data_IF_179701037606
#
_entry.id   IF_179701037606
#
_cell.length_a   1.000
_cell.length_b   1.000
_cell.length_c   1.000
_cell.angle_alpha   90.00
_cell.angle_beta   90.00
_cell.angle_gamma   90.00
#
_symmetry.space_group_name_H-M   'P 1'
#
loop_
_entity.id
_entity.type
_entity.pdbx_description
1 polymer ?
#
# COMPACT_ATOMS: atom_id res chain seq x y z
N UNK A 1 -23.74 -21.97 10.07
CA UNK A 1 -23.20 -22.70 11.77
C UNK A 1 -22.29 -22.87 11.71
N UNK A 2 -21.32 -21.74 13.22
CA UNK A 2 -20.22 -21.76 13.03
C UNK A 2 -19.16 -23.12 13.65
N UNK A 3 -18.22 -23.19 12.62
CA UNK A 3 -17.42 -24.49 12.22
C UNK A 3 -16.34 -23.76 12.42
N UNK A 4 -15.40 -24.78 13.83
CA UNK A 4 -14.21 -24.24 14.02
C UNK A 4 -12.88 -24.80 13.87
N UNK A 5 -13.43 -26.25 13.19
CA UNK A 5 -12.56 -26.69 12.39
C UNK A 5 -12.00 -26.59 11.03
N UNK A 6 -13.32 -25.74 10.69
CA UNK A 6 -13.06 -25.51 9.22
C UNK A 6 -12.46 -23.77 8.97
N UNK A 7 -12.81 -23.03 10.41
CA UNK A 7 -11.46 -21.90 10.56
C UNK A 7 -10.64 -22.06 10.22
N UNK A 8 -9.91 -22.74 11.46
CA UNK A 8 -8.90 -23.18 11.56
C UNK A 8 -7.92 -23.72 10.81
N UNK A 9 -8.67 -24.83 9.78
CA UNK A 9 -8.24 -25.26 8.17
C UNK A 9 -8.07 -24.43 7.34
N UNK A 10 -8.64 -23.10 7.42
CA UNK A 10 -8.90 -22.02 6.33
C UNK A 10 -7.69 -21.48 6.46
N UNK A 11 -7.38 -20.22 8.13
CA UNK A 11 -6.45 -20.01 8.71
C UNK A 11 -5.13 -20.76 8.26
N UNK A 12 -4.86 -22.03 8.93
CA UNK A 12 -3.72 -22.75 8.23
C UNK A 12 -3.09 -22.80 6.76
N UNK A 13 -4.46 -23.00 6.53
CA UNK A 13 -4.22 -22.92 5.15
C UNK A 13 -3.68 -21.60 4.07
N UNK A 14 -4.14 -20.65 4.47
CA UNK A 14 -3.73 -19.52 3.90
C UNK A 14 -1.93 -18.99 4.22
N UNK A 15 -1.73 -19.66 5.52
CA UNK A 15 -0.18 -19.55 5.54
C UNK A 15 0.70 -20.32 5.08
N UNK A 16 0.35 -21.54 4.71
CA UNK A 16 0.91 -22.79 3.86
C UNK A 16 0.53 -22.53 2.69
N UNK A 17 -0.19 -22.60 2.09
CA UNK A 17 -0.56 -22.59 0.83
C UNK A 17 -1.46 -22.00 0.27
N UNK A 18 -1.12 -20.40 0.26
CA UNK A 18 -2.39 -19.39 0.07
C UNK A 18 -3.04 -19.26 -1.53
N UNK A 19 -2.39 -20.04 -2.48
CA UNK A 19 -3.10 -20.36 -3.66
C UNK A 19 -4.09 -21.38 -3.71
N UNK A 20 -3.59 -22.45 -2.89
CA UNK A 20 -4.53 -23.90 -2.69
C UNK A 20 -5.51 -23.57 -2.43
N UNK A 21 -5.84 -22.97 -0.82
CA UNK A 21 -6.79 -22.22 -0.48
C UNK A 21 -7.36 -21.47 -0.96
N UNK A 22 -7.14 -20.41 -1.36
CA UNK A 22 -7.44 -19.57 -2.06
C UNK A 22 -8.80 -20.35 -3.39
N UNK A 23 -8.04 -21.39 -4.02
CA UNK A 23 -8.76 -22.18 -5.23
C UNK A 23 -9.99 -22.55 -4.77
N UNK A 24 -9.70 -23.14 -3.39
CA UNK A 24 -10.68 -24.68 -2.95
C UNK A 24 -11.75 -23.83 -2.46
N UNK A 25 -11.34 -22.20 -1.59
CA UNK A 25 -12.37 -21.52 -1.47
C UNK A 25 -13.49 -21.16 -1.81
N UNK A 26 -12.84 -20.82 -3.47
CA UNK A 26 -13.12 -19.84 -4.42
C UNK A 26 -14.63 -21.12 -5.43
N UNK A 27 -13.96 -22.27 -5.40
CA UNK A 27 -15.10 -23.61 -5.66
C UNK A 27 -15.55 -23.72 -5.18
N UNK A 28 -15.26 -23.89 -3.73
CA UNK A 28 -16.54 -24.10 -2.53
C UNK A 28 -17.73 -22.93 -3.13
N UNK A 29 -18.15 -22.06 -3.62
CA UNK A 29 -19.07 -20.67 -3.93
C UNK A 29 -19.69 -20.60 -2.97
N UNK A 30 -18.90 -20.58 -1.46
CA UNK A 30 -19.70 -20.24 -0.31
C UNK A 30 -20.38 -18.98 -0.30
N UNK A 31 -21.37 -18.36 0.39
CA UNK A 31 -22.52 -16.91 0.62
C UNK A 31 -21.47 -16.51 1.10
N UNK A 32 -21.83 -14.77 1.40
CA UNK A 32 -20.51 -14.00 2.21
C UNK A 32 -21.21 -13.93 3.34
N UNK A 33 -21.93 -14.54 3.96
CA UNK A 33 -22.68 -15.05 5.63
C UNK A 33 -21.90 -15.92 5.86
N UNK A 34 -21.39 -16.84 5.31
CA UNK A 34 -20.47 -17.99 5.75
C UNK A 34 -19.36 -17.67 5.55
N UNK A 35 -18.61 -16.64 5.08
CA UNK A 35 -17.53 -16.17 4.87
C UNK A 35 -16.93 -15.22 5.96
N UNK A 36 -17.91 -14.33 6.41
CA UNK A 36 -18.29 -13.30 7.50
C UNK A 36 -17.98 -14.71 8.92
N UNK A 37 -18.99 -15.71 8.99
CA UNK A 37 -19.08 -16.17 10.13
C UNK A 37 -18.10 -17.18 10.19
N UNK A 38 -17.23 -17.88 9.18
CA UNK A 38 -16.14 -18.61 9.40
C UNK A 38 -15.09 -18.32 9.52
N UNK A 39 -15.11 -16.88 9.09
CA UNK A 39 -13.49 -16.33 8.78
C UNK A 39 -13.40 -15.25 9.36
N UNK A 40 -13.67 -13.98 9.04
CA UNK A 40 -14.06 -12.57 9.28
C UNK A 40 -14.10 -12.57 11.06
N UNK A 41 -15.60 -12.69 11.18
CA UNK A 41 -15.85 -12.87 12.73
C UNK A 41 -14.62 -13.69 13.93
N UNK A 42 -14.46 -14.70 13.52
CA UNK A 42 -13.94 -15.51 14.47
C UNK A 42 -12.23 -15.08 14.32
N UNK A 43 -11.76 -14.32 13.28
CA UNK A 43 -10.02 -14.21 12.85
C UNK A 43 -10.24 -12.71 13.70
N UNK A 44 -11.28 -11.84 13.53
CA UNK A 44 -11.11 -10.20 14.30
C UNK A 44 -11.45 -10.68 16.02
N UNK A 45 -12.42 -11.67 16.33
CA UNK A 45 -12.37 -12.16 17.63
C UNK A 45 -10.93 -12.56 18.43
N UNK A 46 -11.18 -13.11 17.74
CA UNK A 46 -9.34 -13.69 17.95
C UNK A 46 -8.34 -12.49 18.04
N UNK A 47 -8.35 -11.95 17.28
CA UNK A 47 -7.25 -11.02 16.50
C UNK A 47 -7.23 -10.05 18.43
N UNK A 48 -8.76 -9.65 18.39
CA UNK A 48 -8.74 -8.35 19.73
C UNK A 48 -8.58 -9.04 21.00
N UNK A 49 -8.80 -10.66 21.25
CA UNK A 49 -8.75 -10.97 22.58
C UNK A 49 -6.88 -11.08 22.82
N UNK A 50 -6.34 -11.63 21.95
CA UNK A 50 -4.87 -11.77 21.99
C UNK A 50 -4.51 -10.35 21.83
N UNK A 51 -4.66 -9.75 21.40
CA UNK A 51 -4.06 -8.32 21.47
C UNK A 51 -4.32 -7.46 22.24
N UNK A 52 -5.23 -7.14 23.37
CA UNK A 52 -5.91 -6.82 24.56
C UNK A 52 -4.72 -7.59 25.37
N UNK A 53 -4.53 -8.87 25.55
CA UNK A 53 -3.89 -9.86 26.76
C UNK A 53 -2.47 -9.36 26.22
N UNK A 54 -2.26 -9.35 25.23
CA UNK A 54 -0.76 -8.92 25.29
C UNK A 54 -0.35 -7.70 25.39
N UNK A 55 -1.10 -6.43 24.86
CA UNK A 55 -0.85 -5.22 25.50
C UNK A 55 -0.92 -5.19 27.08
N UNK A 56 -1.75 -5.67 27.64
CA UNK A 56 -2.36 -6.00 29.15
C UNK A 56 -0.55 -6.23 29.67
N UNK A 57 0.03 -7.26 28.78
CA UNK A 57 1.41 -8.06 29.78
C UNK A 57 2.39 -6.89 29.32
N UNK A 58 2.83 -6.59 27.82
CA UNK A 58 3.86 -5.38 27.32
C UNK A 58 3.26 -3.97 27.75
N UNK A 59 2.54 -3.70 28.45
CA UNK A 59 2.17 -2.68 28.79
C UNK A 59 2.38 -1.49 27.74
N UNK A 60 2.21 -1.66 26.72
CA UNK A 60 2.10 -1.00 25.58
C UNK A 60 1.19 0.54 25.39
N UNK A 61 0.37 0.49 26.70
CA UNK A 61 0.03 2.03 26.53
C UNK A 61 -1.57 2.10 25.72
N UNK A 62 -1.69 1.08 24.39
CA UNK A 62 -2.49 0.85 23.92
C UNK A 62 -3.68 0.22 24.20
N UNK A 63 -4.14 -0.72 25.25
CA UNK A 63 -5.21 -0.76 25.38
C UNK A 63 -6.61 -0.60 24.84
N UNK A 64 -6.40 -1.23 23.16
CA UNK A 64 -7.78 -1.45 22.55
C UNK A 64 -8.49 -0.15 22.52
N UNK A 65 -8.36 1.05 21.62
CA UNK A 65 -8.96 2.05 21.02
C UNK A 65 -10.29 2.52 22.15
N UNK A 66 -10.20 3.89 22.91
CA UNK A 66 -11.59 4.29 24.11
C UNK A 66 -11.43 3.71 24.83
N UNK A 67 -10.43 4.08 25.82
CA UNK A 67 -10.89 3.88 27.33
C UNK A 67 -12.31 3.29 28.13
N UNK A 68 -12.51 2.03 27.62
CA UNK A 68 -13.51 1.46 27.78
C UNK A 68 -14.05 0.25 26.80
N UNK A 69 -15.06 -0.58 27.58
CA UNK A 69 -15.57 -1.81 26.45
C UNK A 69 -16.55 -1.23 25.29
N UNK A 70 -16.57 -0.04 25.40
CA UNK A 70 -17.70 0.78 24.44
C UNK A 70 -16.59 0.83 23.20
N UNK A 71 -15.73 1.47 23.30
CA UNK A 71 -14.93 2.03 22.12
C UNK A 71 -14.07 0.44 21.59
N UNK A 72 -13.93 -0.42 22.66
CA UNK A 72 -13.97 -1.72 21.92
C UNK A 72 -15.05 -2.27 20.58
N UNK A 73 -16.14 -2.32 20.63
CA UNK A 73 -17.09 -3.04 20.45
C UNK A 73 -17.54 -2.40 19.29
N UNK A 74 -17.35 -0.69 19.56
CA UNK A 74 -17.12 0.17 17.92
C UNK A 74 -16.16 0.11 17.07
N UNK A 75 -14.84 -0.10 17.82
CA UNK A 75 -13.76 -0.41 16.79
C UNK A 75 -13.51 -1.87 16.57
N UNK A 76 -14.71 -2.74 16.80
CA UNK A 76 -14.64 -3.96 16.36
C UNK A 76 -15.75 -4.09 15.06
N UNK A 77 -16.72 -3.39 15.27
CA UNK A 77 -18.07 -3.19 14.36
C UNK A 77 -17.49 -2.12 13.18
N UNK A 78 -16.27 -1.00 13.60
CA UNK A 78 -15.74 -0.64 12.30
C UNK A 78 -14.83 -1.15 11.74
N UNK A 79 -13.97 -2.36 11.92
CA UNK A 79 -13.55 -3.45 11.60
C UNK A 79 -13.76 -4.44 10.33
N UNK A 80 -15.56 -4.52 11.54
CA UNK A 80 -16.46 -5.43 9.98
C UNK A 80 -16.68 -4.91 9.34
N UNK A 81 -16.97 -3.58 9.37
CA UNK A 81 -17.48 -3.05 8.40
C UNK A 81 -17.15 -2.60 7.31
N UNK A 82 -15.58 -2.44 7.71
CA UNK A 82 -14.30 -2.20 6.51
C UNK A 82 -14.20 -2.88 5.56
N UNK A 83 -14.41 -4.41 6.22
CA UNK A 83 -14.24 -5.74 5.47
C UNK A 83 -15.32 -5.95 4.09
N UNK A 84 -16.88 -5.65 4.91
CA UNK A 84 -18.05 -5.45 3.73
C UNK A 84 -17.71 -4.05 2.92
N UNK A 85 -17.25 -2.99 3.10
CA UNK A 85 -16.68 -1.71 2.14
C UNK A 85 -15.58 -2.41 0.90
N UNK A 86 -14.75 -3.05 1.37
CA UNK A 86 -13.51 -3.70 0.74
C UNK A 86 -13.97 -4.37 -0.17
N UNK A 87 -14.61 -6.00 0.14
CA UNK A 87 -15.60 -6.19 -0.89
C UNK A 87 -16.52 -5.57 -1.61
N UNK A 88 -16.97 -4.93 -1.03
CA UNK A 88 -18.21 -4.15 -2.40
C UNK A 88 -17.08 -3.38 -3.22
N UNK A 89 -16.30 -2.32 -3.44
CA UNK A 89 -15.44 -1.75 -4.01
C UNK A 89 -14.69 -2.75 -4.88
N UNK A 90 -14.27 -3.89 -4.51
CA UNK A 90 -13.65 -5.11 -5.17
C UNK A 90 -14.74 -5.78 -6.24
N UNK A 91 -16.20 -5.86 -5.79
CA UNK A 91 -16.97 -6.05 -6.70
C UNK A 91 -17.11 -5.41 -7.68
N UNK A 92 -17.78 -4.18 -7.57
CA UNK A 92 -18.08 -3.09 -7.75
C UNK A 92 -17.10 -2.57 -9.59
N UNK A 93 -15.80 -2.45 -8.92
CA UNK A 93 -14.62 -2.68 -10.19
C UNK A 93 -14.44 -3.76 -10.65
N UNK A 94 -14.76 -4.96 -9.98
CA UNK A 94 -14.59 -6.38 -11.10
C UNK A 94 -15.39 -6.05 -12.57
N UNK A 95 -17.01 -5.62 -12.46
CA UNK A 95 -17.77 -5.47 -13.22
C UNK A 95 -17.00 -4.00 -14.28
N UNK A 96 -16.27 -3.27 -13.72
CA UNK A 96 -15.80 -1.95 -14.98
C UNK A 96 -14.37 -2.75 -15.57
N UNK A 97 -13.54 -3.46 -14.95
CA UNK A 97 -12.60 -4.23 -15.37
C UNK A 97 -12.67 -5.89 -16.12
N UNK A 98 -14.26 -6.25 -16.53
CA UNK A 98 -14.49 -7.71 -17.49
C UNK A 98 -14.42 -8.72 -16.56
N UNK A 99 -14.38 -8.61 -15.10
CA UNK A 99 -14.55 -9.73 -14.27
C UNK A 99 -15.92 -9.85 -13.91
N UNK A 100 -16.61 -11.20 -13.21
CA UNK A 100 -17.61 -11.11 -12.72
C UNK A 100 -17.96 -10.50 -11.33
N UNK A 101 -19.17 -9.56 -11.40
CA UNK A 101 -19.52 -9.63 -10.33
C UNK A 101 -20.36 -10.37 -9.52
N UNK A 102 -19.98 -11.03 -8.22
CA UNK A 102 -20.66 -11.56 -7.38
C UNK A 102 -19.92 -11.41 -6.17
N UNK A 103 -20.88 -10.62 -5.53
CA UNK A 103 -20.72 -10.35 -3.75
C UNK A 103 -19.96 -11.25 -3.14
N UNK A 104 -20.56 -12.17 -2.98
CA UNK A 104 -20.43 -13.74 -2.28
C UNK A 104 -19.10 -14.26 -2.64
N UNK A 105 -18.60 -14.07 -3.60
CA UNK A 105 -17.08 -14.16 -4.05
C UNK A 105 -15.72 -13.19 -3.55
N UNK A 106 -16.47 -11.81 -3.94
CA UNK A 106 -15.28 -10.49 -3.67
C UNK A 106 -15.24 -10.53 -2.02
N UNK A 107 -16.20 -10.83 -1.16
CA UNK A 107 -16.55 -10.98 0.30
C UNK A 107 -15.40 -12.20 0.66
N UNK A 108 -15.89 -13.56 0.14
CA UNK A 108 -14.69 -14.59 0.05
C UNK A 108 -13.32 -14.32 -0.10
N UNK A 109 -13.43 -14.32 -1.09
CA UNK A 109 -11.52 -13.38 -1.26
C UNK A 109 -10.64 -12.22 -0.17
N UNK A 110 -11.75 -11.23 0.21
CA UNK A 110 -11.15 -10.49 1.21
C UNK A 110 -11.29 -11.02 2.38
N UNK A 111 -11.60 -11.88 2.92
CA UNK A 111 -12.34 -12.52 3.89
C UNK A 111 -11.18 -13.49 3.93
N UNK A 112 -10.33 -14.08 3.43
CA UNK A 112 -9.76 -15.05 3.52
C UNK A 112 -7.90 -13.83 3.05
N UNK A 113 -7.97 -12.74 2.92
CA UNK A 113 -6.59 -12.44 2.67
C UNK A 113 -6.72 -11.40 3.60
N UNK A 114 -7.46 -11.10 4.12
CA UNK A 114 -7.56 -10.19 6.01
C UNK A 114 -7.00 -11.17 6.86
N UNK A 115 -6.99 -12.46 6.83
CA UNK A 115 -6.69 -13.26 7.94
C UNK A 115 -4.85 -13.09 8.66
N UNK A 116 -4.06 -12.57 7.57
CA UNK A 116 -2.44 -11.96 8.05
C UNK A 116 -2.95 -10.62 8.76
N UNK A 117 -3.73 -9.98 8.11
CA UNK A 117 -3.82 -8.50 9.04
C UNK A 117 -4.59 -8.19 10.17
N UNK A 118 -5.42 -9.84 10.48
CA UNK A 118 -5.89 -10.02 11.73
C UNK A 118 -4.84 -10.39 12.23
N UNK A 119 -3.85 -11.27 12.36
CA UNK A 119 -2.51 -12.30 13.02
C UNK A 119 -1.64 -10.63 13.06
N UNK A 120 -1.93 -9.83 12.14
CA UNK A 120 -0.80 -8.31 12.42
C UNK A 120 -1.77 -7.71 13.89
N UNK A 121 -2.87 -7.48 13.70
CA UNK A 121 -3.43 -6.39 15.06
C UNK A 121 -3.84 -7.49 16.12
N UNK A 122 -3.31 -8.32 16.30
CA UNK A 122 -3.21 -9.45 17.23
C UNK A 122 -1.53 -9.37 17.91
N UNK A 123 -0.77 -9.23 17.22
CA UNK A 123 0.47 -8.81 17.41
C UNK A 123 0.84 -7.38 17.64
N UNK A 124 -0.18 -6.77 17.49
CA UNK A 124 -0.08 -5.03 17.75
C UNK A 124 0.57 -4.91 19.30
N UNK A 125 -0.45 -5.66 20.04
CA UNK A 125 -0.16 -5.31 21.83
C UNK A 125 1.30 -5.77 22.11
N UNK A 126 2.26 -6.12 21.49
CA UNK A 126 3.56 -5.93 21.47
C UNK A 126 4.43 -4.55 21.42
N UNK A 127 4.21 -3.80 22.70
CA UNK A 127 4.74 -2.50 22.48
C UNK A 127 6.44 -2.26 21.58
N UNK A 128 7.01 -2.79 21.49
CA UNK A 128 8.10 -2.91 20.70
C UNK A 128 8.76 -3.10 19.14
N UNK A 129 7.32 -4.27 18.81
CA UNK A 129 7.61 -4.65 17.55
C UNK A 129 6.47 -4.49 16.74
N UNK A 130 5.02 -4.61 17.68
CA UNK A 130 3.79 -4.97 17.26
C UNK A 130 3.29 -4.12 16.24
N UNK A 131 3.84 -2.70 15.93
CA UNK A 131 3.88 -1.88 14.83
C UNK A 131 4.53 -2.44 13.54
N UNK A 132 5.56 -2.95 13.64
CA UNK A 132 6.11 -3.51 12.43
C UNK A 132 5.49 -4.81 12.21
N UNK A 133 4.98 -5.29 13.26
CA UNK A 133 4.44 -7.17 12.92
C UNK A 133 2.83 -6.69 12.25
N UNK A 134 2.40 -5.80 12.58
CA UNK A 134 1.05 -5.49 12.07
C UNK A 134 1.07 -4.43 10.45
N UNK A 135 2.51 -4.09 10.25
CA UNK A 135 2.55 -3.56 8.62
C UNK A 135 2.85 -4.71 7.89
N UNK A 136 4.27 -5.32 8.58
CA UNK A 136 4.66 -6.66 7.43
C UNK A 136 3.31 -7.26 7.06
N UNK A 137 2.30 -7.74 8.12
CA UNK A 137 1.00 -8.26 7.82
C UNK A 137 0.10 -7.65 7.00
N UNK A 138 0.14 -6.29 7.28
CA UNK A 138 -0.97 -5.82 6.41
C UNK A 138 -0.35 -5.92 4.77
N UNK A 139 1.07 -5.51 4.65
CA UNK A 139 0.94 -5.60 3.45
C UNK A 139 1.35 -7.00 2.54
N UNK A 140 1.74 -7.96 3.49
CA UNK A 140 1.38 -9.03 3.12
C UNK A 140 -0.12 -9.85 2.90
N UNK A 141 -1.75 -9.43 3.34
CA UNK A 141 -2.60 -8.99 3.56
C UNK A 141 -3.15 -8.36 2.00
N UNK A 142 -2.20 -7.19 1.42
CA UNK A 142 -2.41 -6.87 -0.04
C UNK A 142 -1.72 -7.40 -1.20
N UNK A 143 -0.56 -8.54 -0.81
CA UNK A 143 -0.49 -9.17 -1.90
C UNK A 143 -1.36 -10.35 -1.91
N UNK A 144 -1.75 -11.39 -0.89
CA UNK A 144 -2.41 -12.15 -0.81
C UNK A 144 -4.06 -11.29 -2.05
N UNK A 145 -4.21 -10.42 -1.15
CA UNK A 145 -5.71 -10.04 -1.91
C UNK A 145 -5.25 -10.02 -3.69
N UNK A 146 -3.98 -9.30 -4.06
CA UNK A 146 -3.89 -8.90 -5.85
C UNK A 146 -3.67 -10.52 -6.34
N UNK A 147 -3.28 -12.09 -5.21
CA UNK A 147 -3.16 -12.95 -5.63
C UNK A 147 -4.44 -13.85 -5.91
N UNK A 148 -5.66 -13.45 -5.20
CA UNK A 148 -6.71 -13.92 -5.03
C UNK A 148 -7.55 -13.70 -6.08
N UNK A 149 -7.52 -12.23 -6.50
CA UNK A 149 -8.43 -11.89 -7.72
C UNK A 149 -8.62 -12.74 -9.10
N UNK A 150 -7.90 -13.31 -9.48
CA UNK A 150 -8.33 -13.91 -10.82
C UNK A 150 -9.22 -15.61 -9.90
N UNK A 151 -9.15 -15.80 -9.07
CA UNK A 151 -9.55 -17.26 -8.96
C UNK A 151 -11.16 -16.55 -8.56
N UNK A 152 -11.63 -15.94 -7.08
CA UNK A 152 -12.80 -15.19 -7.07
C UNK A 152 -13.58 -14.56 -7.99
N UNK A 153 -12.85 -13.17 -8.69
CA UNK A 153 -13.96 -12.40 -9.57
C UNK A 153 -13.75 -12.83 -11.21
N UNK A 154 -12.48 -13.86 -11.70
CA UNK A 154 -12.29 -13.94 -12.95
C UNK A 154 -11.75 -13.08 -13.95
N UNK A 155 -11.09 -12.09 -13.01
CA UNK A 155 -10.73 -10.89 -14.01
C UNK A 155 -9.59 -11.41 -14.77
N UNK A 156 -9.76 -10.68 -16.80
CA UNK A 156 -9.20 -11.13 -17.74
C UNK A 156 -7.29 -10.41 -17.18
N UNK A 157 -6.73 -11.33 -17.45
CA UNK A 157 -5.24 -11.31 -17.43
C UNK A 157 -4.62 -9.91 -17.29
N UNK A 158 -5.37 -9.21 -18.88
CA UNK A 158 -4.78 -7.66 -18.99
C UNK A 158 -5.50 -6.91 -18.50
N UNK A 159 -6.63 -7.24 -17.72
CA UNK A 159 -6.93 -6.21 -16.85
C UNK A 159 -6.75 -6.60 -15.04
N UNK A 160 -6.24 -7.02 -14.90
CA UNK A 160 -6.00 -7.41 -13.32
C UNK A 160 -4.93 -6.42 -12.65
N UNK A 161 -4.03 -6.25 -13.30
CA UNK A 161 -2.98 -5.24 -12.81
C UNK A 161 -4.16 -3.34 -12.85
N UNK A 162 -4.93 -3.21 -13.66
CA UNK A 162 -5.54 -2.06 -13.80
C UNK A 162 -6.95 -2.56 -12.01
N UNK A 163 -7.68 -3.26 -12.46
CA UNK A 163 -8.51 -3.46 -11.76
C UNK A 163 -8.01 -3.52 -9.97
N UNK A 164 -6.96 -4.02 -9.54
CA UNK A 164 -6.15 -3.79 -8.52
C UNK A 164 -5.64 -2.49 -8.36
N UNK A 165 -4.98 -1.78 -8.78
CA UNK A 165 -4.44 -0.92 -8.79
C UNK A 165 -5.30 0.47 -8.24
N UNK A 166 -6.27 0.37 -9.31
CA UNK A 166 -7.51 1.25 -9.01
C UNK A 166 -8.80 1.14 -7.92
N UNK A 167 -8.41 -0.19 -7.28
CA UNK A 167 -9.35 -0.95 -6.00
C UNK A 167 -8.58 -0.23 -4.64
N UNK A 168 -7.36 -0.14 -4.76
CA UNK A 168 -6.48 0.03 -3.97
C UNK A 168 -6.26 1.80 -3.87
N UNK A 169 -5.96 2.57 -5.21
CA UNK A 169 -6.09 3.93 -4.48
C UNK A 169 -7.70 4.79 -4.17
N UNK A 170 -9.02 3.38 -4.72
CA UNK A 170 -10.31 4.30 -4.31
C UNK A 170 -10.42 3.64 -3.12
N UNK A 171 -9.58 2.69 -1.95
CA UNK A 171 -10.14 2.41 -0.82
C UNK A 171 -8.68 3.20 0.01
N UNK A 172 -7.94 3.81 -0.55
CA UNK A 172 -6.90 4.45 0.09
C UNK A 172 -7.58 6.09 0.62
N UNK A 173 -8.43 6.51 -0.40
CA UNK A 173 -9.38 7.59 -0.72
C UNK A 173 -10.46 7.39 0.52
N UNK A 174 -10.97 6.10 0.21
CA UNK A 174 -12.40 5.91 1.27
C UNK A 174 -11.55 6.00 2.59
N UNK A 175 -10.41 5.80 2.72
CA UNK A 175 -9.80 5.38 4.24
C UNK A 175 -9.39 6.94 4.68
N UNK A 176 -8.80 7.54 3.61
CA UNK A 176 -8.80 9.03 4.37
C UNK A 176 -10.58 9.77 4.95
N UNK A 177 -11.30 9.65 3.89
CA UNK A 177 -12.52 9.69 4.58
C UNK A 177 -13.05 9.14 5.45
N UNK A 178 -12.46 8.12 5.79
CA UNK A 178 -13.26 7.45 7.18
C UNK A 178 -11.83 8.17 8.15
N UNK A 179 -10.79 8.28 8.19
CA UNK A 179 -10.12 8.59 8.51
C UNK A 179 -10.48 9.81 9.31
N UNK A 180 -10.63 10.76 8.91
CA UNK A 180 -11.66 11.86 8.63
C UNK A 180 -13.00 12.50 9.91
N UNK A 181 -13.99 10.91 9.10
CA UNK A 181 -14.95 11.15 9.97
C UNK A 181 -14.37 10.30 11.62
N UNK A 182 -13.63 9.61 11.53
CA UNK A 182 -13.11 8.98 12.84
C UNK A 182 -12.62 10.33 13.81
N UNK A 183 -12.15 11.30 13.08
CA UNK A 183 -11.07 12.11 14.04
C UNK A 183 -12.16 12.98 14.45
N UNK A 184 -13.29 13.34 13.88
CA UNK A 184 -13.97 14.13 13.98
C UNK A 184 -14.95 13.77 15.18
N UNK A 185 -15.12 12.12 14.87
CA UNK A 185 -16.34 11.53 15.77
C UNK A 185 -15.93 11.52 17.22
N UNK A 186 -14.59 11.68 17.29
CA UNK A 186 -14.05 11.27 18.75
C UNK A 186 -12.91 12.20 19.24
N UNK A 187 -13.26 13.31 19.20
CA UNK A 187 -12.02 14.72 19.35
C UNK A 187 -11.92 14.19 20.61
N UNK A 188 -12.14 13.86 21.55
CA UNK A 188 -11.85 13.82 23.24
C UNK A 188 -10.55 12.53 23.39
N UNK A 189 -10.49 12.04 22.57
CA UNK A 189 -9.51 10.74 22.44
C UNK A 189 -8.19 10.62 21.88
N UNK A 190 -8.45 11.45 20.28
CA UNK A 190 -7.24 11.10 19.56
C UNK A 190 -6.19 12.15 19.35
N UNK A 191 -6.32 12.38 20.94
CA UNK A 191 -4.39 13.45 20.70
C UNK A 191 -3.71 11.99 21.71
N UNK A 192 -3.76 10.60 21.42
CA UNK A 192 -2.57 9.72 21.28
C UNK A 192 -2.49 9.14 20.36
N UNK A 193 -3.34 8.82 19.12
CA UNK A 193 -2.33 7.92 18.41
C UNK A 193 -2.52 9.14 17.07
N UNK A 194 -1.02 9.28 17.20
CA UNK A 194 -0.37 10.16 16.04
C UNK A 194 -1.42 10.49 14.49
N UNK A 195 -2.08 9.98 14.14
CA UNK A 195 -3.18 10.00 13.39
C UNK A 195 -3.92 11.28 13.38
N UNK A 196 -4.17 11.46 15.05
CA UNK A 196 -5.36 12.55 15.08
C UNK A 196 -4.68 14.09 15.21
N UNK A 197 -3.55 14.20 15.03
CA UNK A 197 -2.42 15.66 14.96
C UNK A 197 -2.91 16.12 13.60
N UNK A 198 -2.92 14.86 12.34
CA UNK A 198 -2.62 15.49 10.86
C UNK A 198 -3.75 15.17 10.18
N UNK A 199 -5.55 15.82 11.21
CA UNK A 199 -6.44 16.19 10.28
C UNK A 199 -6.99 17.36 11.11
N UNK A 200 -7.10 18.65 10.77
CA UNK A 200 -7.38 19.94 11.61
C UNK A 200 -8.35 19.76 11.26
N UNK A 201 -9.46 20.97 11.74
CA UNK A 201 -10.55 21.42 11.72
C UNK A 201 -11.29 21.93 10.02
N UNK A 202 -10.08 22.36 9.47
CA UNK A 202 -9.95 23.10 7.85
C UNK A 202 -9.94 21.73 7.11
N UNK A 203 -9.43 20.57 7.48
CA UNK A 203 -9.26 19.74 6.29
C UNK A 203 -10.76 19.02 6.35
N UNK A 204 -11.52 18.98 7.36
CA UNK A 204 -13.05 18.21 7.59
C UNK A 204 -13.65 19.37 6.27
N UNK A 205 -13.80 20.56 7.05
CA UNK A 205 -14.40 21.57 5.97
C UNK A 205 -14.04 21.19 4.46
N UNK A 206 -12.93 21.12 4.35
CA UNK A 206 -12.04 20.75 2.56
C UNK A 206 -13.11 19.30 2.15
N UNK A 207 -13.72 18.48 2.98
CA UNK A 207 -14.18 17.01 2.83
C UNK A 207 -15.66 17.36 2.32
N UNK A 208 -16.04 18.44 3.22
CA UNK A 208 -17.68 18.67 3.02
C UNK A 208 -17.78 19.25 1.51
N UNK A 209 -17.18 20.07 1.33
CA UNK A 209 -16.98 20.91 -0.50
C UNK A 209 -17.08 20.39 -1.43
N UNK A 210 -16.30 19.11 -1.16
CA UNK A 210 -15.57 17.61 -2.17
C UNK A 210 -16.82 16.72 -2.51
N UNK A 211 -17.63 16.79 -0.90
CA UNK A 211 -18.88 15.76 -1.13
C UNK A 211 -20.24 16.59 -2.08
N UNK A 212 -19.88 17.75 -1.93
CA UNK A 212 -21.13 18.95 -2.48
C UNK A 212 -20.84 19.14 -4.12
N UNK A 213 -19.60 18.84 -4.67
CA UNK A 213 -19.06 19.29 -5.94
C UNK A 213 -18.54 18.69 -7.03
N UNK A 214 -18.79 18.61 -8.59
CA UNK A 214 -18.60 18.19 -9.06
C UNK A 214 -17.01 17.44 -9.25
N UNK A 215 -16.86 16.16 -9.36
CA UNK A 215 -15.50 15.08 -9.13
C UNK A 215 -14.49 16.24 -10.21
N UNK A 216 -13.33 16.66 -8.83
CA UNK A 216 -11.92 17.18 -9.56
C UNK A 216 -10.90 16.52 -10.40
N UNK A 217 -11.46 17.36 -11.56
CA UNK A 217 -10.73 16.46 -12.90
C UNK A 217 -8.74 16.29 -13.22
N UNK A 218 -8.09 17.39 -11.96
CA UNK A 218 -6.50 16.50 -11.57
C UNK A 218 -6.35 15.46 -10.97
N UNK A 219 -7.84 14.73 -10.00
CA UNK A 219 -7.05 13.49 -9.21
C UNK A 219 -7.15 12.03 -10.49
N UNK A 220 -8.22 12.08 -10.80
CA UNK A 220 -8.42 10.98 -11.65
C UNK A 220 -7.15 10.89 -12.69
N UNK A 221 -6.77 12.29 -13.36
CA UNK A 221 -5.88 12.13 -14.35
C UNK A 221 -4.59 11.99 -13.93
N UNK A 222 -4.39 12.06 -12.20
CA UNK A 222 -3.14 11.66 -11.64
C UNK A 222 -2.99 10.43 -11.61
N UNK A 223 -4.28 9.61 -10.82
CA UNK A 223 -4.30 8.33 -10.48
C UNK A 223 -3.74 7.67 -12.43
N UNK A 224 -4.73 7.82 -13.45
CA UNK A 224 -4.67 7.37 -14.50
C UNK A 224 -2.77 7.48 -14.74
N UNK A 225 -2.28 8.28 -15.05
CA UNK A 225 -0.50 8.55 -15.23
C UNK A 225 -0.02 8.05 -14.45
N UNK A 226 -0.43 7.55 -13.06
CA UNK A 226 0.75 6.67 -12.19
C UNK A 226 0.37 5.39 -12.84
N UNK A 227 -0.98 4.54 -13.12
CA UNK A 227 -1.17 3.66 -13.39
C UNK A 227 -0.63 2.99 -14.96
N UNK A 228 -0.81 4.19 -15.98
CA UNK A 228 -0.01 4.16 -17.48
C UNK A 228 1.38 3.78 -17.08
N UNK A 229 2.36 4.94 -15.84
CA UNK A 229 3.74 4.63 -15.62
C UNK A 229 4.18 3.04 -14.64
N UNK A 230 3.37 3.06 -14.46
CA UNK A 230 3.53 1.48 -13.66
C UNK A 230 3.71 0.21 -15.04
N UNK A 231 2.57 0.22 -15.64
CA UNK A 231 2.20 -0.33 -16.84
C UNK A 231 3.57 -0.82 -17.72
N UNK A 232 3.89 0.70 -18.04
CA UNK A 232 4.61 0.94 -18.88
C UNK A 232 6.45 0.47 -18.50
N UNK A 233 6.55 0.43 -17.42
CA UNK A 233 7.32 0.02 -16.66
C UNK A 233 7.56 -1.31 -16.11
N UNK A 234 6.76 -2.09 -15.74
CA UNK A 234 6.29 -3.55 -16.17
C UNK A 234 6.16 -4.10 -16.86
N UNK A 235 6.37 -3.30 -18.87
CA UNK A 235 6.53 -3.83 -19.74
C UNK A 235 8.05 -3.86 -20.49
N UNK A 236 8.73 -3.30 -19.93
CA UNK A 236 10.34 -3.43 -20.22
C UNK A 236 10.38 -4.70 -19.97
N UNK A 237 11.82 -5.26 -20.95
CA UNK A 237 12.66 -6.36 -20.80
C UNK A 237 13.94 -5.68 -21.26
N UNK A 238 14.59 -6.56 -20.85
CA UNK A 238 15.73 -6.14 -20.80
C UNK A 238 16.88 -7.35 -20.49
N UNK A 239 17.59 -7.65 -21.31
CA UNK A 239 18.57 -8.98 -21.53
C UNK A 239 20.10 -8.50 -21.18
N UNK A 240 20.33 -8.61 -19.64
CA UNK A 240 21.75 -8.22 -19.36
C UNK A 240 22.83 -9.08 -20.11
N UNK A 241 24.13 -8.06 -20.23
CA UNK A 241 25.03 -8.68 -20.97
C UNK A 241 25.45 -10.28 -20.44
N UNK A 242 26.03 -10.99 -21.15
CA UNK A 242 26.51 -12.24 -20.52
C UNK A 242 27.41 -12.42 -19.47
N UNK A 243 28.50 -11.25 -19.30
CA UNK A 243 29.56 -10.91 -19.15
C UNK A 243 29.00 -10.46 -17.70
N UNK A 244 27.80 -9.81 -17.05
CA UNK A 244 27.12 -8.98 -15.93
C UNK A 244 27.77 -7.50 -15.90
N UNK A 245 28.92 -7.13 -16.92
CA UNK A 245 29.84 -6.29 -16.26
C UNK A 245 29.05 -4.93 -17.14
N UNK A 246 29.24 -3.92 -16.23
CA UNK A 246 28.75 -2.59 -16.80
C UNK A 246 29.28 -1.94 -17.57
N UNK A 247 28.88 -1.05 -17.98
CA UNK A 247 29.21 -0.49 -19.17
C UNK A 247 29.34 1.64 -18.42
N UNK A 248 30.39 1.72 -19.11
CA UNK A 248 30.41 3.06 -18.59
C UNK A 248 29.25 4.25 -19.27
N UNK A 249 28.69 3.84 -20.19
CA UNK A 249 27.26 4.60 -20.84
C UNK A 249 26.16 4.37 -20.10
N UNK A 250 25.87 3.17 -19.09
CA UNK A 250 24.96 2.25 -18.26
C UNK A 250 25.48 3.35 -17.41
N UNK A 251 26.43 3.78 -16.29
CA UNK A 251 26.65 4.36 -15.44
C UNK A 251 25.94 5.47 -15.13
N UNK A 252 26.73 5.68 -16.85
CA UNK A 252 26.23 7.51 -16.75
C UNK A 252 25.23 7.86 -16.93
N UNK A 253 23.75 6.84 -17.57
CA UNK A 253 22.55 7.16 -17.94
C UNK A 253 22.04 7.10 -16.16
N UNK A 254 22.29 6.36 -15.66
CA UNK A 254 22.09 5.92 -14.26
C UNK A 254 22.12 7.07 -13.84
N UNK A 255 23.00 7.93 -13.53
CA UNK A 255 23.69 9.04 -12.78
C UNK A 255 22.68 10.02 -13.28
N UNK A 256 22.85 10.24 -14.36
CA UNK A 256 22.28 11.54 -14.92
C UNK A 256 20.62 11.31 -15.14
N UNK A 257 19.69 9.99 -15.01
CA UNK A 257 18.47 9.51 -14.49
C UNK A 257 18.06 10.30 -12.98
N UNK A 258 19.30 9.77 -11.81
CA UNK A 258 19.24 10.01 -10.34
C UNK A 258 18.98 11.22 -10.03
N UNK A 259 20.58 12.16 -10.66
CA UNK A 259 19.82 13.70 -10.77
C UNK A 259 18.74 14.36 -11.11
N UNK A 260 18.07 14.60 -12.11
CA UNK A 260 16.63 14.70 -12.54
C UNK A 260 15.91 13.85 -11.87
N UNK A 261 15.69 12.88 -10.70
CA UNK A 261 15.35 12.23 -10.17
C UNK A 261 15.06 13.27 -8.61
N UNK A 262 16.45 13.32 -8.42
CA UNK A 262 16.63 14.43 -7.15
C UNK A 262 16.58 15.68 -6.91
N UNK A 263 16.37 16.46 -8.38
CA UNK A 263 16.18 17.43 -8.59
C UNK A 263 14.70 17.66 -9.15
N UNK A 264 13.74 16.36 -9.75
CA UNK A 264 12.14 15.95 -9.27
C UNK A 264 11.87 16.38 -7.96
N UNK A 265 12.10 15.62 -7.14
CA UNK A 265 11.92 15.26 -5.44
C UNK A 265 11.84 16.41 -4.89
N UNK A 266 13.46 17.06 -5.34
CA UNK A 266 13.63 18.80 -4.30
C UNK A 266 12.51 19.66 -4.70
N UNK A 267 12.05 19.60 -6.26
CA UNK A 267 11.16 20.82 -6.19
C UNK A 267 9.90 20.34 -5.87
N UNK A 268 9.50 19.23 -5.62
CA UNK A 268 8.33 18.86 -4.88
C UNK A 268 8.10 19.06 -3.44
N UNK A 269 9.51 18.72 -2.71
CA UNK A 269 9.44 18.91 -1.16
C UNK A 269 9.95 20.70 -1.21
N UNK A 270 10.10 21.18 -2.32
CA UNK A 270 10.16 22.74 -2.42
C UNK A 270 8.66 23.05 -1.96
N UNK A 271 7.69 22.73 -3.08
CA UNK A 271 6.14 22.50 -2.85
C UNK A 271 5.21 22.22 -1.58
N UNK A 272 5.87 21.15 -1.13
CA UNK A 272 5.90 20.68 0.38
C UNK A 272 6.12 21.79 1.32
N UNK A 273 7.23 22.35 1.59
CA UNK A 273 7.92 23.28 2.31
C UNK A 273 7.40 24.75 2.19
N UNK A 274 6.93 25.17 1.15
CA UNK A 274 6.25 26.40 0.66
C UNK A 274 4.51 26.57 1.04
N UNK A 275 4.42 25.32 1.48
CA UNK A 275 3.13 25.06 1.84
C UNK A 275 3.06 25.17 3.77
N UNK A 276 3.77 24.25 4.12
CA UNK A 276 4.25 24.56 5.57
C UNK A 276 4.30 25.60 5.99
N UNK A 277 5.04 26.81 5.30
CA UNK A 277 5.52 27.67 5.19
C UNK A 277 4.01 28.92 5.52
N UNK A 278 3.16 28.75 4.21
CA UNK A 278 1.97 29.28 4.28
C UNK A 278 1.37 28.91 5.27
N UNK A 279 1.07 27.36 5.97
CA UNK A 279 0.34 27.23 7.21
C UNK A 279 1.18 27.84 8.20
N UNK A 280 2.28 28.15 8.52
CA UNK A 280 3.05 28.59 9.32
C UNK A 280 2.37 30.35 9.98
N UNK A 281 2.08 30.82 8.47
CA UNK A 281 1.96 31.98 9.09
C UNK A 281 0.27 32.47 8.64
N UNK A 282 0.03 31.25 9.42
CA UNK A 282 -1.62 31.01 9.23
C UNK A 282 -2.55 31.62 8.52
N UNK A 283 -2.16 30.88 6.77
CA UNK A 283 -3.25 30.85 5.43
C UNK A 283 -3.06 29.64 5.44
N UNK A 284 -4.26 29.42 5.51
CA UNK A 284 -4.86 27.54 4.53
C UNK A 284 -4.73 27.59 3.80
N UNK A 285 -4.44 26.30 3.85
CA UNK A 285 -3.77 26.15 1.86
C UNK A 285 -5.30 25.33 1.19
N UNK A 286 -5.39 26.33 0.16
CA UNK A 286 -6.56 25.66 -0.31
C UNK A 286 -7.04 24.13 -1.03
N UNK A 287 -7.99 23.60 -1.50
CA UNK A 287 -8.04 22.48 -2.15
C UNK A 287 -7.32 22.33 -3.28
N UNK A 288 -6.94 22.69 -3.91
CA UNK A 288 -6.10 22.63 -5.15
C UNK A 288 -4.58 22.59 -4.59
N UNK A 289 -4.11 22.87 -3.55
CA UNK A 289 -2.93 22.59 -2.72
C UNK A 289 -3.11 21.55 -2.20
N UNK A 290 -4.35 20.49 -1.61
CA UNK A 290 -3.99 19.73 -0.89
C UNK A 290 -4.29 18.71 -1.49
N UNK A 291 -4.98 18.87 -2.49
CA UNK A 291 -5.06 17.56 -3.95
C UNK A 291 -3.82 17.37 -4.54
N UNK A 292 -3.02 18.69 -5.13
CA UNK A 292 -1.41 18.68 -5.72
C UNK A 292 -1.07 18.01 -5.07
N UNK A 293 -0.61 17.95 -3.33
CA UNK A 293 0.20 17.64 -2.49
C UNK A 293 -0.06 16.16 -2.79
N UNK A 294 -1.14 15.59 -2.50
CA UNK A 294 -1.33 13.97 -2.57
C UNK A 294 -0.94 13.49 -4.04
N UNK A 295 -1.23 14.27 -5.45
CA UNK A 295 -0.55 13.89 -6.40
C UNK A 295 0.80 14.04 -6.45
N UNK A 296 1.31 14.88 -5.60
CA UNK A 296 2.65 15.38 -5.36
C UNK A 296 3.82 13.98 -4.91
N UNK A 297 2.89 13.68 -3.73
CA UNK A 297 3.32 12.35 -2.99
C UNK A 297 3.41 11.42 -4.13
N UNK A 298 2.33 11.02 -4.52
CA UNK A 298 2.77 9.93 -5.34
C UNK A 298 3.56 9.95 -6.56
N UNK A 299 3.52 10.74 -7.34
CA UNK A 299 5.26 11.86 -7.88
C UNK A 299 6.43 11.49 -7.37
N UNK A 300 6.83 11.54 -6.11
CA UNK A 300 7.82 11.32 -5.55
C UNK A 300 7.70 9.88 -5.39
N UNK A 301 7.22 9.24 -5.14
CA UNK A 301 6.98 7.77 -5.30
C UNK A 301 7.63 7.06 -6.17
N UNK A 302 7.08 7.37 -7.67
CA UNK A 302 7.48 6.94 -8.80
C UNK A 302 8.21 8.08 -9.71
N UNK A 303 9.04 8.70 -8.66
CA UNK A 303 9.94 9.85 -9.73
C UNK A 303 11.08 9.28 -10.37
N UNK A 304 11.74 8.17 -10.30
CA UNK A 304 12.81 7.33 -10.70
C UNK A 304 11.88 6.99 -11.85
N UNK A 305 10.98 6.16 -11.81
CA UNK A 305 10.63 5.82 -12.49
C UNK A 305 9.91 6.66 -14.02
N UNK A 306 9.38 8.33 -13.86
CA UNK A 306 8.78 9.17 -14.35
C UNK A 306 10.20 9.60 -15.28
N UNK A 307 11.18 9.62 -14.22
CA UNK A 307 12.39 10.14 -15.07
C UNK A 307 12.73 9.45 -16.04
N UNK A 308 12.78 7.95 -15.77
CA UNK A 308 13.70 6.92 -16.89
C UNK A 308 12.41 7.28 -17.68
N UNK A 309 11.49 6.79 -17.88
CA UNK A 309 10.16 6.51 -18.62
C UNK A 309 10.16 7.99 -19.93
N UNK A 310 10.19 9.34 -19.12
CA UNK A 310 10.08 10.44 -20.09
C UNK A 310 11.59 10.99 -20.81
N UNK A 311 12.65 10.28 -20.18
CA UNK A 311 14.00 10.17 -21.25
C UNK A 311 14.32 9.23 -21.83
N UNK A 312 12.71 8.48 -22.16
CA UNK A 312 12.96 7.53 -23.32
C UNK A 312 13.76 5.80 -22.73
N UNK A 313 13.94 6.26 -22.16
CA UNK A 313 14.63 5.02 -21.14
C UNK A 313 14.11 3.71 -21.24
N UNK A 314 14.78 2.71 -20.43
CA UNK A 314 14.14 1.03 -20.17
C UNK A 314 14.08 0.95 -18.93
N UNK A 315 13.13 0.70 -18.11
CA UNK A 315 13.12 0.62 -16.76
C UNK A 315 13.62 -0.49 -16.31
N UNK A 316 13.68 -2.18 -16.96
CA UNK A 316 14.76 -3.02 -16.75
C UNK A 316 15.92 -3.04 -16.24
N UNK A 317 16.09 -2.32 -17.61
CA UNK A 317 17.48 -1.81 -17.39
C UNK A 317 17.55 -0.76 -16.53
N UNK A 318 17.26 0.32 -15.94
CA UNK A 318 17.76 0.75 -15.10
C UNK A 318 17.77 0.19 -13.43
N UNK A 319 16.93 -0.04 -13.78
CA UNK A 319 16.89 -1.44 -12.13
C UNK A 319 18.00 -2.15 -12.26
N UNK A 320 18.32 -3.18 -13.37
CA UNK A 320 19.97 -4.01 -13.37
C UNK A 320 21.07 -3.01 -13.03
N UNK A 321 20.97 -1.95 -13.97
CA UNK A 321 22.18 -0.96 -13.49
C UNK A 321 22.25 -1.05 -12.21
N UNK A 322 21.27 -0.05 -11.43
CA UNK A 322 21.62 0.06 -10.03
C UNK A 322 21.58 -1.13 -9.27
N UNK A 323 21.08 -2.38 -9.28
CA UNK A 323 20.89 -3.74 -8.43
C UNK A 323 22.62 -3.80 -8.38
N UNK A 324 23.40 -3.67 -9.75
CA UNK A 324 24.50 -4.39 -10.11
C UNK A 324 25.92 -3.35 -9.63
N UNK A 325 25.76 -2.29 -9.17
CA UNK A 325 26.15 -1.29 -8.83
C UNK A 325 25.91 -1.04 -7.57
N UNK A 326 24.97 -1.70 -6.51
CA UNK A 326 24.97 -1.67 -5.29
C UNK A 326 25.09 -2.88 -4.84
N UNK A 327 25.53 -4.26 -5.84
CA UNK A 327 25.98 -5.35 -5.54
C UNK A 327 27.27 -5.09 -6.00
N UNK A 328 27.85 -4.01 -6.33
CA UNK A 328 29.43 -4.43 -6.64
C UNK A 328 30.00 -3.57 -5.46
N UNK A 329 29.23 -2.40 -5.27
CA UNK A 329 29.98 -1.53 -3.54
C UNK A 329 29.81 -2.10 -2.63
N UNK A 330 29.35 -3.55 -2.24
CA UNK A 330 29.07 -4.45 -1.33
C UNK A 330 29.86 -5.38 -1.52
N UNK A 331 29.71 -5.96 -2.77
CA UNK A 331 30.48 -7.61 -2.77
C UNK A 331 32.74 -6.86 -3.63
N UNK A 332 32.61 -6.19 -3.82
CA UNK A 332 33.86 -5.53 -4.00
C UNK A 332 34.64 -6.19 -5.29
N UNK A 333 35.25 -7.30 -5.01
CA UNK A 333 36.12 -8.57 -5.47
C UNK A 333 35.69 -9.92 -5.78
N UNK A 334 34.51 -10.04 -5.49
CA UNK A 334 33.95 -11.02 -5.63
C UNK A 334 34.07 -12.39 -6.71
N UNK A 335 34.07 -11.58 -7.92
CA UNK A 335 34.62 -12.12 -9.35
C UNK A 335 34.64 -11.15 -10.08
N UNK A 336 34.95 -11.31 -11.43
CA UNK A 336 35.56 -10.54 -12.40
C UNK A 336 34.66 -9.70 -12.71
N UNK A 337 33.00 -9.65 -13.10
CA UNK A 337 32.34 -9.17 -13.12
C UNK A 337 32.52 -8.08 -12.08
N UNK A 338 31.54 -8.38 -10.51
CA UNK A 338 31.63 -7.46 -9.80
C UNK A 338 32.60 -6.72 -9.36
N UNK A 339 34.30 -7.11 -10.08
CA UNK A 339 35.19 -6.14 -9.57
C UNK A 339 35.12 -5.18 -10.67
N UNK A 340 34.99 -5.17 -11.59
CA UNK A 340 35.17 -4.57 -13.03
C UNK A 340 33.60 -3.72 -13.01
N UNK A 341 32.57 -3.41 -11.99
CA UNK A 341 31.97 -2.83 -11.60
C UNK A 341 31.76 -1.95 -10.56
N UNK A 342 32.97 -2.73 -9.89
CA UNK A 342 33.27 -2.17 -8.41
C UNK A 342 34.25 -0.91 -8.96
N UNK A 343 35.40 -1.02 -9.98
CA UNK A 343 36.56 -0.30 -10.35
C UNK A 343 35.66 0.49 -11.24
N UNK A 344 34.19 0.32 -11.97
CA UNK A 344 33.29 1.35 -12.59
C UNK A 344 32.62 2.59 -11.20
N UNK A 345 32.38 1.76 -10.33
CA UNK A 345 31.81 2.58 -9.27
C UNK A 345 32.70 3.47 -8.71
N UNK A 346 34.06 3.29 -8.70
CA UNK A 346 35.28 4.15 -8.05
C UNK A 346 35.60 5.01 -9.31
N UNK A 347 35.11 5.47 -10.20
CA UNK A 347 35.27 6.38 -11.08
C UNK A 347 34.40 7.34 -11.65
N UNK A 348 33.11 6.91 -10.76
CA UNK A 348 31.93 7.61 -10.58
C UNK A 348 31.22 7.79 -9.24
N UNK A 349 32.75 7.42 -8.09
CA UNK A 349 32.11 7.68 -6.55
C UNK A 349 31.72 9.11 -6.22
N UNK A 350 32.25 9.76 -6.64
CA UNK A 350 31.65 11.47 -6.33
C UNK A 350 30.54 11.91 -6.89
N UNK A 351 30.09 11.24 -7.72
CA UNK A 351 28.66 11.75 -8.41
C UNK A 351 27.36 10.34 -7.91
N UNK A 352 28.11 9.24 -7.43
CA UNK A 352 26.91 8.58 -7.00
C UNK A 352 26.85 8.93 -5.91
N UNK A 353 27.96 9.09 -4.96
CA UNK A 353 27.82 9.09 -3.69
C UNK A 353 26.65 11.14 -3.06
N UNK A 354 26.82 11.46 -4.02
CA UNK A 354 26.11 13.02 -3.85
C UNK A 354 24.76 12.43 -4.44
N UNK A 355 24.32 11.46 -4.72
CA UNK A 355 23.43 10.77 -4.97
C UNK A 355 22.21 9.94 -3.79
N UNK A 356 22.76 10.02 -2.53
CA UNK A 356 22.61 9.28 -1.78
C UNK A 356 22.85 10.50 -0.70
#
# INVERSE_FOLDING_TARGET
>A
MFDLNATQKWITAVFKTPDAAAREYAAAGAPFMQSFMQLTLPAYVAAFLVGGVLSAIFGSGDTMGFGGAIGFVVMFVLQVAWTFLLAFVFDFLAGTFGGVRNFDSAYGMIALAIIPAAVGTALSGIAWIGGVLTLLASIWSIVLTRQFVPYFQKVPEENRGKHFGVSVVVLLVIGLIFGVIYSTMFRATATTSGLGDAIDEDTQAVFEDALDGEGSPGFMAGAERVGNLVEDAQADTYDPPADGQLTEEQVETYIRNMEKTQALVGRLEGKFKQLEDQQQEGKEPSLTDVFGSIGDIARVATAETEVVKTAGGNWAEHTWVKSTLENAIVQQDLNDAVKHNYELYLEYQEQIDALH
#
